data_IF_634604692633
#
_entry.id   IF_634604692633
#
_cell.length_a   1.000
_cell.length_b   1.000
_cell.length_c   1.000
_cell.angle_alpha   90.00
_cell.angle_beta   90.00
_cell.angle_gamma   90.00
#
_symmetry.space_group_name_H-M   'P 1'
#
loop_
_entity.id
_entity.type
_entity.pdbx_description
1 polymer ?
#
# COMPACT_ATOMS: atom_id res chain seq x y z
N UNK A 1 21.10 -2.27 -4.80
CA UNK A 1 19.82 -2.11 -5.86
C UNK A 1 18.66 -1.64 -4.71
N UNK A 2 18.67 -2.11 -3.43
CA UNK A 2 17.43 -1.44 -2.57
C UNK A 2 17.51 -0.38 -2.56
N UNK A 3 18.03 0.79 -2.26
CA UNK A 3 18.25 1.87 -2.12
C UNK A 3 18.51 2.74 -3.35
N UNK A 4 18.06 2.37 -4.60
CA UNK A 4 18.40 2.84 -5.80
C UNK A 4 17.05 2.55 -6.63
N UNK A 5 16.44 1.21 -7.02
CA UNK A 5 15.49 0.79 -6.70
C UNK A 5 14.09 0.47 -6.29
N UNK A 6 14.74 0.37 -4.85
CA UNK A 6 13.45 -0.07 -4.03
C UNK A 6 13.48 -1.56 -3.51
N UNK A 7 13.91 -2.20 -4.60
CA UNK A 7 13.91 -3.93 -5.10
C UNK A 7 14.63 -4.39 -4.23
N UNK A 8 14.56 -5.35 -3.32
CA UNK A 8 15.24 -6.18 -2.38
C UNK A 8 16.47 -6.77 -3.11
N UNK A 9 17.76 -7.15 -2.84
CA UNK A 9 18.24 -8.38 -3.95
C UNK A 9 18.23 -9.17 -3.19
N UNK A 10 19.18 -10.74 -3.75
CA UNK A 10 18.91 -12.03 -3.55
C UNK A 10 19.58 -12.09 -2.19
N UNK A 11 20.81 -11.28 -1.99
CA UNK A 11 21.38 -11.21 -0.68
C UNK A 11 20.88 -11.28 0.14
N UNK A 12 20.04 -9.87 0.70
CA UNK A 12 19.08 -9.50 1.50
C UNK A 12 18.46 -10.61 1.45
N UNK A 13 17.34 -11.22 0.65
CA UNK A 13 16.50 -12.41 0.99
C UNK A 13 17.12 -13.54 1.67
N UNK A 14 18.19 -14.39 1.35
CA UNK A 14 18.91 -15.04 1.89
C UNK A 14 19.43 -14.72 3.44
N UNK A 15 19.60 -13.54 3.59
CA UNK A 15 19.45 -13.47 5.14
C UNK A 15 18.26 -13.04 5.93
N UNK A 16 17.34 -13.68 5.50
CA UNK A 16 16.01 -14.07 6.29
C UNK A 16 15.31 -15.18 5.99
N UNK A 17 16.22 -16.10 5.17
CA UNK A 17 16.21 -17.72 5.04
C UNK A 17 16.18 -18.53 6.33
N UNK A 18 15.61 -19.15 6.74
CA UNK A 18 16.11 -20.17 7.97
C UNK A 18 17.20 -21.06 7.14
N UNK A 19 17.61 -22.29 7.72
CA UNK A 19 18.13 -23.14 7.00
C UNK A 19 17.53 -24.37 6.34
N UNK A 20 17.92 -24.92 5.50
CA UNK A 20 17.05 -25.89 4.65
C UNK A 20 16.21 -26.79 5.44
N UNK A 21 16.90 -27.20 6.19
CA UNK A 21 16.46 -28.42 7.41
C UNK A 21 15.38 -27.82 7.94
N UNK A 22 15.30 -26.57 8.05
CA UNK A 22 14.29 -25.78 9.13
C UNK A 22 13.24 -25.26 8.15
N UNK A 23 13.01 -25.04 6.93
CA UNK A 23 12.00 -24.86 5.90
C UNK A 23 11.52 -26.35 5.66
N UNK A 24 12.15 -27.50 5.37
CA UNK A 24 11.43 -28.75 5.80
C UNK A 24 10.73 -29.34 6.62
N UNK A 25 10.75 -28.49 7.95
CA UNK A 25 10.05 -28.97 8.79
C UNK A 25 8.26 -28.09 8.80
N UNK A 26 8.56 -26.91 8.86
CA UNK A 26 6.92 -26.24 9.43
C UNK A 26 7.12 -25.33 9.12
N UNK A 27 5.95 -24.12 8.62
CA UNK A 27 5.71 -23.09 8.23
C UNK A 27 6.89 -22.16 8.79
N UNK A 28 7.01 -20.70 8.12
CA UNK A 28 8.09 -19.77 8.94
C UNK A 28 7.80 -18.13 8.32
N UNK A 29 8.04 -17.33 9.13
CA UNK A 29 7.98 -15.94 8.38
C UNK A 29 9.32 -15.70 7.80
N UNK A 30 9.27 -15.27 6.31
CA UNK A 30 10.00 -14.01 5.96
C UNK A 30 10.42 -12.42 6.08
N UNK A 31 10.69 -12.29 6.76
CA UNK A 31 11.02 -10.78 7.11
C UNK A 31 11.74 -9.51 6.43
N UNK A 32 10.95 -9.03 5.67
CA UNK A 32 11.88 -8.62 4.67
C UNK A 32 12.20 -6.86 5.17
N UNK A 33 12.27 -6.75 6.13
CA UNK A 33 12.48 -5.45 7.08
C UNK A 33 14.03 -4.92 6.58
N UNK A 34 14.37 -4.19 5.78
CA UNK A 34 15.78 -4.20 5.60
C UNK A 34 16.50 -2.96 5.96
N UNK A 35 15.49 -1.57 6.59
CA UNK A 35 15.85 -0.57 6.83
C UNK A 35 15.68 -0.14 8.22
N UNK A 36 16.52 0.48 9.30
CA UNK A 36 15.83 1.05 10.16
C UNK A 36 14.83 1.97 10.42
N UNK A 37 13.29 1.55 10.29
CA UNK A 37 12.61 2.22 10.37
C UNK A 37 11.85 1.73 12.21
N UNK A 38 11.18 2.96 12.73
CA UNK A 38 10.84 2.89 14.19
C UNK A 38 9.23 2.17 14.04
N UNK A 39 9.58 0.95 14.02
CA UNK A 39 8.50 -0.21 14.30
C UNK A 39 8.70 -1.25 15.05
N UNK A 40 7.97 -1.45 15.84
CA UNK A 40 8.10 -3.05 16.59
C UNK A 40 6.36 -3.71 16.70
N UNK A 41 5.27 -3.56 16.36
CA UNK A 41 4.47 -4.27 16.20
C UNK A 41 4.67 -6.00 15.85
N UNK A 42 5.63 -6.55 15.22
CA UNK A 42 5.73 -7.67 15.00
C UNK A 42 6.24 -8.31 16.56
N UNK A 43 7.34 -7.91 16.74
CA UNK A 43 7.84 -8.19 18.12
C UNK A 43 6.82 -8.24 19.16
N UNK A 44 6.39 -7.63 19.66
CA UNK A 44 4.87 -7.10 20.97
C UNK A 44 3.59 -8.30 20.40
N UNK A 45 3.67 -8.01 19.64
CA UNK A 45 2.11 -9.12 18.72
C UNK A 45 2.62 -10.63 19.25
N UNK A 46 3.59 -11.02 18.68
CA UNK A 46 4.36 -12.45 19.01
C UNK A 46 4.00 -13.24 19.61
N UNK A 47 2.97 -14.53 19.98
CA UNK A 47 2.15 -14.99 21.07
C UNK A 47 3.91 -16.11 21.31
N UNK A 48 4.73 -16.67 20.56
CA UNK A 48 5.46 -17.56 21.16
C UNK A 48 6.87 -16.75 21.54
N UNK A 49 6.93 -15.12 21.59
CA UNK A 49 8.17 -14.17 21.77
C UNK A 49 9.34 -14.95 20.88
N UNK A 50 8.87 -15.40 19.49
CA UNK A 50 9.69 -16.11 18.59
C UNK A 50 10.48 -14.53 17.62
N UNK A 51 9.93 -13.99 17.55
CA UNK A 51 10.41 -12.38 17.42
C UNK A 51 11.15 -12.15 18.41
N UNK A 52 12.26 -11.72 18.56
CA UNK A 52 13.39 -11.31 19.78
C UNK A 52 12.84 -9.47 19.73
N UNK A 53 12.98 -9.10 21.83
CA UNK A 53 12.95 -7.85 22.14
C UNK A 53 13.41 -7.16 21.24
N UNK A 54 13.29 -5.97 20.92
CA UNK A 54 14.07 -4.79 20.39
C UNK A 54 14.54 -3.68 21.31
N UNK A 55 15.76 -3.65 21.22
CA UNK A 55 16.15 -2.45 22.13
C UNK A 55 15.51 -0.78 22.30
N UNK A 56 15.52 -0.76 20.56
CA UNK A 56 15.20 0.49 19.97
C UNK A 56 14.57 -0.05 18.68
N UNK A 57 13.10 0.74 19.02
CA UNK A 57 11.99 0.73 17.55
C UNK A 57 12.49 0.99 16.81
N UNK A 58 14.13 1.24 16.01
CA UNK A 58 14.34 1.48 14.87
C UNK A 58 15.32 -0.07 14.45
N UNK A 59 15.68 -0.72 15.43
CA UNK A 59 16.08 -1.93 15.12
C UNK A 59 15.69 -2.96 14.31
N UNK A 60 16.06 -3.69 13.45
CA UNK A 60 15.72 -4.18 12.56
C UNK A 60 15.48 -5.94 13.53
N UNK A 61 14.20 -6.64 13.03
CA UNK A 61 13.35 -8.09 13.55
C UNK A 61 14.21 -8.80 13.52
N UNK A 62 15.00 -9.52 14.61
CA UNK A 62 15.23 -10.94 14.50
C UNK A 62 14.65 -11.73 15.07
N UNK A 63 14.51 -13.16 14.54
CA UNK A 63 13.64 -14.14 14.50
C UNK A 63 14.53 -15.54 14.39
N UNK A 64 14.13 -15.82 15.62
CA UNK A 64 14.38 -16.93 16.52
C UNK A 64 13.12 -18.20 15.36
N UNK A 65 14.07 -18.97 14.72
CA UNK A 65 13.08 -20.00 14.02
C UNK A 65 12.54 -21.13 14.87
N UNK A 66 13.30 -21.60 15.93
CA UNK A 66 12.96 -22.41 16.76
C UNK A 66 11.70 -22.25 17.86
N UNK A 67 11.76 -21.01 18.05
CA UNK A 67 10.63 -21.01 18.24
C UNK A 67 9.24 -20.57 17.63
N UNK A 68 9.57 -20.10 16.53
CA UNK A 68 8.54 -19.74 15.73
C UNK A 68 7.77 -20.83 15.22
N UNK A 69 6.59 -20.68 15.10
CA UNK A 69 5.06 -21.71 14.17
C UNK A 69 4.78 -21.13 13.43
N UNK A 70 4.98 -20.36 12.58
CA UNK A 70 4.36 -19.64 11.36
C UNK A 70 3.01 -19.47 11.59
N UNK A 71 2.66 -19.07 12.61
CA UNK A 71 1.24 -18.51 12.82
C UNK A 71 0.63 -17.61 12.11
N UNK A 72 1.29 -16.57 11.46
CA UNK A 72 1.22 -15.35 11.00
C UNK A 72 0.89 -14.34 11.65
N UNK A 73 0.44 -14.27 13.10
CA UNK A 73 0.32 -12.95 13.57
C UNK A 73 1.33 -12.13 13.63
N UNK A 74 2.08 -11.82 13.45
CA UNK A 74 3.21 -10.59 12.67
C UNK A 74 3.09 -9.85 11.69
N UNK A 75 2.42 -11.78 10.39
CA UNK A 75 2.23 -10.36 9.25
C UNK A 75 0.55 -9.78 9.18
N UNK A 76 -0.40 -9.98 10.22
CA UNK A 76 -1.58 -9.11 10.89
C UNK A 76 -0.99 -7.99 10.80
N UNK A 77 -0.16 -7.62 11.94
CA UNK A 77 -0.02 -6.72 12.28
C UNK A 77 0.97 -5.59 11.83
N UNK A 78 1.46 -5.66 10.72
CA UNK A 78 2.96 -5.28 10.14
C UNK A 78 2.02 -4.41 9.38
N UNK A 79 2.25 -3.18 9.39
CA UNK A 79 1.85 -1.92 8.93
C UNK A 79 2.99 -1.38 7.45
N UNK A 80 4.14 -2.07 7.41
CA UNK A 80 4.77 -2.33 5.94
C UNK A 80 4.33 -2.91 5.35
N UNK A 81 3.73 -4.19 5.68
CA UNK A 81 3.18 -5.47 4.28
C UNK A 81 4.26 -6.55 4.16
N UNK A 82 5.62 -6.13 5.23
CA UNK A 82 6.79 -7.05 4.46
C UNK A 82 6.86 -8.41 5.21
N UNK A 83 5.66 -8.85 6.21
CA UNK A 83 6.40 -10.49 6.46
C UNK A 83 5.49 -10.97 5.83
N UNK A 84 5.98 -12.01 5.19
CA UNK A 84 5.19 -13.19 4.60
C UNK A 84 5.64 -14.54 5.29
N UNK A 85 4.70 -15.30 5.31
CA UNK A 85 4.39 -16.06 5.79
C UNK A 85 4.63 -17.52 4.84
N UNK A 86 5.93 -18.67 4.72
CA UNK A 86 6.29 -19.38 3.65
C UNK A 86 6.10 -20.88 4.22
N UNK A 87 5.48 -21.65 3.78
CA UNK A 87 5.48 -23.39 3.97
C UNK A 87 6.03 -23.87 2.68
N UNK A 88 6.74 -24.48 2.89
CA UNK A 88 7.55 -25.63 2.09
C UNK A 88 7.92 -27.31 2.51
N UNK A 89 7.15 -27.26 3.64
CA UNK A 89 6.88 -28.86 3.99
C UNK A 89 6.35 -29.93 4.03
N UNK A 90 5.34 -29.54 2.65
CA UNK A 90 4.14 -30.35 1.89
C UNK A 90 4.59 -31.81 1.11
N UNK A 91 6.34 -31.17 1.01
CA UNK A 91 6.98 -32.59 -0.05
C UNK A 91 6.57 -33.03 -1.43
N UNK A 92 5.23 -31.89 -1.78
CA UNK A 92 4.55 -32.49 -2.99
C UNK A 92 5.22 -31.62 -4.29
N UNK A 93 5.85 -31.41 -3.93
CA UNK A 93 6.27 -30.20 -5.34
C UNK A 93 6.11 -28.05 -5.16
N UNK A 94 4.66 -28.41 -3.85
CA UNK A 94 4.57 -27.14 -4.34
C UNK A 94 4.67 -26.64 -3.24
N UNK A 95 4.86 -24.84 -2.89
CA UNK A 95 4.90 -24.57 -1.53
C UNK A 95 3.96 -23.44 -1.42
N UNK A 96 3.40 -23.17 -0.12
CA UNK A 96 2.64 -21.95 0.11
C UNK A 96 2.48 -20.63 0.46
N UNK A 97 2.68 -19.50 -0.18
CA UNK A 97 2.87 -17.90 0.19
C UNK A 97 1.70 -17.09 0.70
N UNK A 98 1.65 -17.28 1.84
CA UNK A 98 0.73 -15.83 2.92
C UNK A 98 1.68 -14.76 3.01
N UNK A 99 -0.09 -14.23 2.24
CA UNK A 99 0.72 -12.48 1.97
C UNK A 99 -0.66 -12.06 2.97
N UNK A 100 0.43 -10.55 3.35
CA UNK A 100 -0.93 -9.56 3.78
C UNK A 100 -1.49 -9.07 2.44
N UNK A 101 -3.11 -8.59 2.62
CA UNK A 101 -3.90 -7.83 1.25
C UNK A 101 -4.47 -7.14 2.24
N UNK A 102 -4.63 -5.53 1.66
CA UNK A 102 -5.27 -4.71 1.70
C UNK A 102 -6.27 -3.74 0.75
N UNK A 103 -6.59 -4.61 -0.55
CA UNK A 103 -7.14 -4.21 -1.09
C UNK A 103 -8.75 -4.64 -0.91
N UNK A 104 -10.06 -3.92 -1.39
CA UNK A 104 -11.01 -4.08 -1.30
C UNK A 104 -11.57 -5.38 -2.48
N UNK A 105 -12.61 -6.03 -2.26
CA UNK A 105 -12.89 -7.47 -2.45
C UNK A 105 -11.83 -8.25 -2.63
N UNK A 106 -11.85 -9.22 -1.14
CA UNK A 106 -10.92 -10.24 -1.11
C UNK A 106 -11.20 -11.24 -2.15
N UNK A 107 -10.03 -11.74 -2.82
CA UNK A 107 -10.17 -13.00 -3.48
C UNK A 107 -11.11 -14.28 -2.97
N UNK A 108 -11.18 -15.31 -3.76
CA UNK A 108 -12.41 -16.49 -3.22
C UNK A 108 -11.04 -17.35 -3.44
N UNK A 109 -11.14 -18.70 -2.18
CA UNK A 109 -11.11 -19.80 -2.01
C UNK A 109 -11.08 -20.31 -3.53
N UNK A 110 -10.04 -20.90 -3.86
CA UNK A 110 -9.82 -22.04 -5.64
C UNK A 110 -9.64 -20.72 -6.66
N UNK A 111 -9.86 -19.69 -6.15
CA UNK A 111 -9.83 -18.72 -7.58
C UNK A 111 -8.10 -18.83 -7.77
N UNK A 112 -7.62 -18.65 -9.23
CA UNK A 112 -6.48 -18.56 -10.42
C UNK A 112 -5.91 -17.09 -10.49
N UNK A 113 -5.20 -16.80 -9.71
CA UNK A 113 -4.13 -15.80 -9.81
C UNK A 113 -3.03 -15.31 -10.46
N UNK A 114 -2.46 -14.54 -10.62
CA UNK A 114 -1.22 -14.19 -11.25
C UNK A 114 -0.68 -14.00 -10.61
N UNK A 115 0.47 -14.24 -10.34
CA UNK A 115 1.78 -14.41 -8.95
C UNK A 115 2.83 -12.83 -9.42
N UNK A 116 2.93 -11.95 -8.41
CA UNK A 116 4.26 -11.30 -8.84
C UNK A 116 4.86 -11.30 -7.83
N UNK A 117 6.35 -10.66 -8.64
CA UNK A 117 7.80 -10.43 -7.60
C UNK A 117 7.44 -9.10 -6.78
N UNK A 118 8.62 -8.92 -6.58
CA UNK A 118 9.49 -7.29 -5.73
C UNK A 118 9.12 -5.78 -6.43
N UNK A 119 9.56 -6.37 -7.61
CA UNK A 119 9.44 -5.30 -8.75
C UNK A 119 8.23 -5.44 -9.71
N UNK A 120 6.87 -5.80 -9.10
CA UNK A 120 5.93 -6.14 -10.05
C UNK A 120 6.06 -7.71 -10.99
N UNK A 121 6.61 -7.49 -11.58
CA UNK A 121 6.42 -8.91 -12.71
C UNK A 121 6.03 -9.90 -12.17
N UNK A 122 5.17 -10.66 -13.38
CA UNK A 122 4.67 -11.36 -13.31
C UNK A 122 5.22 -12.75 -13.12
N UNK A 123 5.56 -13.61 -12.08
CA UNK A 123 6.60 -14.68 -11.81
C UNK A 123 5.68 -15.97 -12.78
N UNK A 124 4.36 -16.21 -12.41
CA UNK A 124 3.54 -17.78 -12.81
C UNK A 124 2.28 -17.30 -12.43
N UNK A 125 1.46 -18.28 -12.46
CA UNK A 125 0.44 -18.70 -11.63
C UNK A 125 0.29 -19.64 -10.09
N UNK A 126 -0.97 -19.04 -9.02
CA UNK A 126 -1.08 -19.39 -8.14
C UNK A 126 -2.28 -19.42 -7.86
N UNK A 127 -2.60 -20.27 -6.92
CA UNK A 127 -4.43 -21.03 -6.37
C UNK A 127 -4.36 -20.06 -5.05
N UNK A 128 -5.26 -19.33 -4.94
CA UNK A 128 -5.57 -18.73 -3.70
C UNK A 128 -6.29 -20.44 -2.81
N UNK A 129 -5.60 -20.72 -2.04
CA UNK A 129 -5.78 -22.06 -0.80
C UNK A 129 -6.50 -21.74 0.33
N UNK A 130 -6.54 -20.59 0.67
CA UNK A 130 -7.11 -19.65 2.01
C UNK A 130 -7.01 -18.48 2.00
N UNK A 131 -8.55 -17.60 2.54
CA UNK A 131 -8.53 -16.29 2.49
C UNK A 131 -9.01 -16.19 3.99
N UNK A 132 -7.99 -15.31 4.73
CA UNK A 132 -8.42 -14.87 6.23
C UNK A 132 -8.52 -13.48 6.87
N UNK A 133 -9.85 -13.33 6.70
CA UNK A 133 -10.38 -11.79 6.32
C UNK A 133 -9.78 -10.87 7.86
N UNK A 134 -9.17 -12.01 9.01
CA UNK A 134 -8.67 -10.71 10.08
C UNK A 134 -10.29 -11.21 10.76
N UNK A 135 -10.13 -10.93 12.28
CA UNK A 135 -11.27 -10.73 13.28
C UNK A 135 -11.47 -8.71 13.24
N UNK A 136 -12.17 -8.22 14.05
CA UNK A 136 -12.55 -6.83 13.79
C UNK A 136 -11.95 -5.99 13.46
N UNK A 137 -9.95 -6.24 14.13
CA UNK A 137 -8.72 -5.52 13.82
C UNK A 137 -7.98 -6.46 12.76
N UNK A 138 -6.76 -6.00 11.85
CA UNK A 138 -5.62 -6.65 11.40
C UNK A 138 -5.89 -6.95 9.77
N UNK A 139 -4.94 -6.83 9.23
CA UNK A 139 -4.75 -7.01 7.61
C UNK A 139 -5.03 -8.64 7.06
N UNK A 140 -6.31 -8.78 6.54
CA UNK A 140 -6.58 -9.88 5.51
C UNK A 140 -5.19 -10.50 5.45
N UNK A 141 -5.08 -12.28 5.52
CA UNK A 141 -4.46 -12.83 4.96
C UNK A 141 -4.47 -13.67 3.74
N UNK A 142 -3.53 -13.70 2.55
CA UNK A 142 -4.56 -14.47 1.20
C UNK A 142 -3.36 -15.31 1.64
N UNK A 143 -3.23 -16.74 1.35
CA UNK A 143 -2.61 -18.02 1.42
C UNK A 143 -2.74 -18.87 0.15
N UNK A 144 -1.76 -18.12 -1.09
CA UNK A 144 -1.23 -18.96 -2.05
C UNK A 144 -1.12 -20.15 -2.65
N UNK A 145 -1.12 -20.99 -3.00
CA UNK A 145 -0.75 -21.97 -3.48
C UNK A 145 0.02 -22.21 -5.13
N UNK A 146 1.52 -22.19 -4.90
CA UNK A 146 2.81 -22.14 -5.92
C UNK A 146 4.10 -23.04 -6.28
N UNK A 147 4.39 -23.56 -7.40
CA UNK A 147 6.01 -24.19 -7.32
C UNK A 147 6.46 -23.66 -6.65
N UNK A 148 7.09 -24.90 -5.97
CA UNK A 148 8.56 -24.79 -4.65
C UNK A 148 9.34 -23.56 -5.27
N UNK A 149 9.84 -23.57 -6.30
CA UNK A 149 10.87 -22.23 -7.32
C UNK A 149 10.86 -21.04 -6.91
N UNK A 150 8.80 -21.48 -6.36
CA UNK A 150 8.55 -19.54 -7.19
C UNK A 150 8.32 -18.94 -5.27
N UNK A 151 8.21 -19.72 -4.14
CA UNK A 151 8.18 -19.20 -2.91
C UNK A 151 8.72 -17.97 -2.34
N UNK A 152 10.13 -18.10 -2.73
CA UNK A 152 10.85 -16.80 -2.29
C UNK A 152 10.54 -15.86 -3.06
N UNK A 153 10.20 -15.83 -4.20
CA UNK A 153 10.02 -14.60 -5.83
C UNK A 153 8.59 -13.83 -5.08
N UNK A 154 7.51 -14.58 -5.29
CA UNK A 154 6.22 -14.04 -5.42
C UNK A 154 5.86 -13.81 -4.25
N UNK A 155 5.34 -12.22 -4.10
CA UNK A 155 5.34 -11.07 -3.18
C UNK A 155 3.63 -10.61 -3.17
N UNK A 156 3.47 -10.63 -4.25
CA UNK A 156 2.13 -9.89 -4.29
C UNK A 156 1.23 -10.96 -5.73
N UNK A 157 0.08 -10.67 -5.59
CA UNK A 157 -0.82 -11.43 -7.27
C UNK A 157 -1.79 -10.46 -7.38
N UNK A 158 -2.07 -10.54 -8.90
CA UNK A 158 -3.14 -10.00 -9.27
C UNK A 158 -4.16 -10.58 -9.68
N UNK A 159 -5.57 -10.31 -10.15
CA UNK A 159 -6.60 -11.13 -10.73
C UNK A 159 -6.38 -11.47 -12.12
N UNK A 160 -6.28 -12.66 -13.11
CA UNK A 160 -5.79 -12.68 -14.67
C UNK A 160 -6.69 -11.72 -15.38
N UNK A 161 -7.89 -11.29 -14.52
CA UNK A 161 -8.60 -9.94 -15.75
C UNK A 161 -7.82 -8.70 -15.59
N UNK A 162 -7.37 -9.15 -14.72
CA UNK A 162 -6.23 -7.28 -14.62
C UNK A 162 -4.93 -7.78 -14.76
N UNK A 163 -4.09 -9.00 -14.88
CA UNK A 163 -2.41 -9.42 -15.48
C UNK A 163 -3.31 -9.32 -17.21
N UNK A 164 -4.40 -9.63 -17.95
CA UNK A 164 -4.49 -9.45 -19.32
C UNK A 164 -4.36 -7.73 -20.01
N UNK A 165 -5.06 -7.00 -18.96
CA UNK A 165 -5.06 -5.52 -18.99
C UNK A 165 -3.82 -5.14 -18.93
N UNK A 166 -2.44 -5.31 -17.74
CA UNK A 166 -1.03 -4.86 -17.59
C UNK A 166 0.03 -5.26 -18.41
N UNK A 167 -0.14 -6.67 -19.11
CA UNK A 167 0.74 -7.43 -19.75
C UNK A 167 0.61 -7.13 -21.32
N UNK A 168 1.65 -6.43 -21.53
CA UNK A 168 2.17 -6.48 -22.96
C UNK A 168 1.86 -8.04 -23.59
N UNK A 169 1.77 -8.48 -24.73
CA UNK A 169 1.66 -9.50 -25.43
C UNK A 169 3.12 -10.35 -25.16
N UNK A 170 4.41 -9.74 -24.83
CA UNK A 170 5.49 -10.25 -24.82
C UNK A 170 6.01 -10.77 -23.38
N UNK A 171 5.27 -9.91 -22.55
CA UNK A 171 5.65 -10.61 -21.16
C UNK A 171 6.37 -10.11 -20.54
N UNK A 172 7.33 -9.02 -20.58
CA UNK A 172 8.18 -8.50 -19.62
C UNK A 172 7.90 -7.02 -19.54
N UNK A 173 7.37 -6.29 -19.94
CA UNK A 173 6.89 -4.73 -19.86
C UNK A 173 5.55 -4.38 -18.78
N UNK A 174 5.52 -3.75 -17.76
CA UNK A 174 3.94 -3.49 -17.44
C UNK A 174 4.16 -2.19 -18.44
N UNK A 175 2.84 -2.29 -18.81
CA UNK A 175 2.70 -0.52 -20.09
C UNK A 175 1.88 0.08 -18.84
N UNK A 176 2.59 0.99 -18.52
CA UNK A 176 2.68 2.22 -17.77
C UNK A 176 2.14 3.32 -18.34
N UNK A 177 1.46 3.49 -19.55
CA UNK A 177 0.91 3.87 -20.19
C UNK A 177 -0.50 4.11 -20.29
N UNK A 178 -0.75 2.93 -19.55
CA UNK A 178 -2.22 2.42 -19.19
C UNK A 178 -2.73 2.90 -18.16
N UNK A 179 -2.19 2.92 -16.84
CA UNK A 179 -2.14 3.64 -15.47
C UNK A 179 -2.19 5.51 -16.07
N UNK A 180 -1.92 5.81 -16.63
CA UNK A 180 -2.34 7.32 -17.06
C UNK A 180 -2.87 7.51 -18.00
N UNK A 181 -3.43 6.57 -18.67
CA UNK A 181 -4.97 7.08 -19.52
C UNK A 181 -5.99 6.14 -19.34
N UNK A 182 -6.14 5.92 -17.91
CA UNK A 182 -7.76 5.49 -17.57
C UNK A 182 -8.50 7.02 -18.33
N UNK A 183 -9.45 6.40 -19.43
CA UNK A 183 -9.95 7.49 -19.83
C UNK A 183 -11.12 7.31 -19.13
N UNK A 184 -11.44 7.92 -18.18
CA UNK A 184 -12.75 8.02 -16.96
C UNK A 184 -12.13 8.60 -15.69
N UNK A 185 -11.39 9.47 -15.41
CA UNK A 185 -11.49 9.83 -13.88
C UNK A 185 -13.08 9.77 -13.41
N UNK A 186 -13.42 9.11 -12.17
CA UNK A 186 -14.69 8.87 -11.75
C UNK A 186 -15.01 9.95 -11.26
N UNK A 187 -16.51 10.76 -11.06
CA UNK A 187 -16.92 11.71 -11.28
C UNK A 187 -17.19 11.94 -9.97
N UNK A 188 -17.58 10.67 -9.38
CA UNK A 188 -17.97 10.62 -7.81
C UNK A 188 -16.45 10.61 -6.94
N UNK A 189 -15.53 10.64 -7.37
CA UNK A 189 -14.00 10.94 -6.93
C UNK A 189 -14.25 11.95 -6.05
N UNK A 190 -13.93 12.19 -4.57
CA UNK A 190 -13.66 13.27 -3.73
C UNK A 190 -12.25 13.88 -3.89
N UNK A 191 -12.71 14.85 -4.06
CA UNK A 191 -12.05 16.35 -4.09
C UNK A 191 -11.41 16.36 -3.07
N UNK A 192 -12.27 17.57 -2.39
CA UNK A 192 -12.40 17.71 -1.09
C UNK A 192 -13.37 17.25 -0.02
N UNK A 193 -11.96 16.34 0.84
CA UNK A 193 -12.69 15.16 1.69
C UNK A 193 -13.34 16.04 2.82
N UNK A 194 -13.12 17.26 3.51
CA UNK A 194 -13.63 17.97 4.19
C UNK A 194 -14.83 18.64 4.62
N UNK A 195 -15.28 19.12 3.49
CA UNK A 195 -16.56 19.78 2.58
C UNK A 195 -17.34 18.92 1.96
N UNK A 196 -16.97 17.62 1.78
CA UNK A 196 -17.83 16.60 0.80
C UNK A 196 -17.71 16.54 -0.71
N UNK A 197 -16.43 17.44 -1.08
CA UNK A 197 -16.85 17.70 -2.50
C UNK A 197 -16.70 16.93 -3.78
N UNK A 198 -17.21 16.51 -4.57
CA UNK A 198 -16.91 15.71 -5.61
C UNK A 198 -15.87 15.90 -6.57
N UNK A 199 -15.50 15.34 -7.47
CA UNK A 199 -15.13 15.70 -8.76
C UNK A 199 -15.95 16.39 -9.99
N UNK A 200 -17.33 15.73 -9.38
CA UNK A 200 -18.27 16.34 -10.62
C UNK A 200 -18.89 17.77 -10.29
N UNK A 201 -18.74 17.84 -9.36
CA UNK A 201 -19.21 19.58 -9.02
C UNK A 201 -18.07 20.45 -9.39
N UNK A 202 -16.75 19.82 -9.31
CA UNK A 202 -15.60 20.86 -9.43
C UNK A 202 -16.01 21.82 -11.28
N UNK A 203 -15.84 20.13 -11.86
CA UNK A 203 -15.94 20.31 -13.44
C UNK A 203 -17.41 20.94 -13.84
N UNK A 204 -18.81 20.80 -13.06
CA UNK A 204 -20.13 21.44 -13.53
C UNK A 204 -19.26 23.21 -13.24
N UNK A 205 -18.34 23.65 -12.19
CA UNK A 205 -18.43 24.92 -11.75
C UNK A 205 -17.09 25.57 -13.11
N UNK A 206 -16.63 24.51 -13.39
CA UNK A 206 -15.64 24.97 -14.45
C UNK A 206 -15.90 24.76 -15.84
N UNK A 207 -16.90 24.16 -16.08
CA UNK A 207 -18.29 24.01 -17.07
C UNK A 207 -19.00 25.44 -16.87
N UNK A 208 -19.32 25.85 -16.06
CA UNK A 208 -19.97 27.07 -15.53
C UNK A 208 -18.77 28.68 -15.93
N UNK A 209 -17.74 28.28 -16.20
CA UNK A 209 -16.60 29.38 -16.25
C UNK A 209 -15.63 29.48 -15.52
N UNK A 210 -16.21 29.04 -14.30
CA UNK A 210 -15.19 29.69 -13.05
C UNK A 210 -13.78 28.81 -13.41
N UNK A 211 -12.92 29.45 -13.56
CA UNK A 211 -11.87 29.21 -14.09
C UNK A 211 -10.18 29.23 -13.14
N UNK A 212 -10.45 29.57 -11.90
CA UNK A 212 -9.46 30.00 -10.58
C UNK A 212 -9.48 29.52 -9.65
N UNK A 213 -8.41 28.83 -8.54
CA UNK A 213 -8.73 27.88 -7.81
C UNK A 213 -9.76 28.81 -6.59
N UNK A 214 -9.66 30.34 -6.47
CA UNK A 214 -10.22 31.43 -5.89
C UNK A 214 -11.90 31.40 -5.89
N UNK A 215 -12.19 31.40 -6.90
CA UNK A 215 -13.55 31.24 -7.21
C UNK A 215 -14.28 29.99 -7.25
N UNK A 216 -13.41 28.77 -7.78
CA UNK A 216 -14.13 27.46 -7.08
C UNK A 216 -14.10 27.60 -5.63
N UNK A 217 -13.41 27.93 -4.98
CA UNK A 217 -13.47 28.09 -3.35
C UNK A 217 -14.25 28.78 -2.76
N UNK A 218 -14.64 29.96 -3.01
CA UNK A 218 -15.74 30.82 -2.72
C UNK A 218 -17.27 30.16 -3.00
N UNK A 219 -17.83 29.50 -4.12
CA UNK A 219 -18.56 28.92 -4.82
C UNK A 219 -18.91 27.11 -3.72
N UNK A 220 -17.98 26.40 -3.94
CA UNK A 220 -18.21 25.07 -3.56
C UNK A 220 -18.02 25.18 -2.56
N UNK A 221 -16.61 26.05 -1.47
CA UNK A 221 -16.47 25.84 -0.17
C UNK A 221 -15.49 24.81 -0.43
N UNK A 222 -15.05 24.15 -1.37
CA UNK A 222 -13.48 23.26 -1.44
C UNK A 222 -12.32 23.82 -0.76
N UNK A 223 -11.81 23.34 -0.28
CA UNK A 223 -10.66 24.06 0.60
C UNK A 223 -10.68 24.78 1.88
N UNK A 224 -11.60 25.09 2.29
CA UNK A 224 -11.81 26.10 3.38
C UNK A 224 -12.04 25.15 4.93
N UNK A 225 -12.00 23.74 4.48
CA UNK A 225 -11.83 22.88 5.92
C UNK A 225 -10.74 22.97 6.50
N UNK A 226 -10.45 22.37 7.34
CA UNK A 226 -9.20 22.43 8.60
C UNK A 226 -7.99 22.12 7.98
N UNK A 227 -8.07 21.03 6.56
CA UNK A 227 -6.90 21.05 5.38
C UNK A 227 -6.16 22.49 5.23
N UNK A 228 -7.22 23.62 5.03
CA UNK A 228 -6.89 24.55 4.28
C UNK A 228 -6.31 24.81 2.66
N UNK A 229 -6.71 23.68 1.83
CA UNK A 229 -6.81 23.69 0.60
C UNK A 229 -5.37 22.55 0.49
N UNK A 230 -5.04 22.01 0.85
CA UNK A 230 -3.35 21.80 0.88
C UNK A 230 -3.51 20.14 0.02
N UNK A 231 -4.87 19.22 0.15
CA UNK A 231 -4.70 18.29 -0.78
C UNK A 231 -5.90 18.62 -2.08
N UNK A 232 -6.99 19.00 -1.98
CA UNK A 232 -7.62 19.58 -2.82
C UNK A 232 -7.15 20.91 -3.98
N UNK A 233 -7.08 21.84 -3.15
CA UNK A 233 -6.16 22.93 -4.22
C UNK A 233 -5.31 22.06 -5.54
N UNK A 234 -4.26 21.68 -5.35
CA UNK A 234 -3.53 21.17 -6.20
C UNK A 234 -4.63 20.35 -7.37
N UNK A 235 -5.37 19.63 -6.78
CA UNK A 235 -6.01 18.35 -7.25
C UNK A 235 -7.57 19.21 -8.31
N UNK A 236 -7.76 20.39 -7.93
CA UNK A 236 -8.86 21.50 -7.87
C UNK A 236 -8.17 22.05 -9.80
N UNK A 237 -6.74 23.19 -9.60
CA UNK A 237 -6.06 23.09 -10.08
C UNK A 237 -5.46 22.48 -11.44
N UNK A 238 -5.23 21.31 -11.09
CA UNK A 238 -4.91 20.10 -12.56
C UNK A 238 -6.48 19.94 -13.02
N UNK A 239 -7.33 20.29 -13.01
CA UNK A 239 -9.16 19.51 -13.15
C UNK A 239 -9.67 21.08 -14.08
N UNK A 240 -8.79 22.45 -13.56
CA UNK A 240 -8.98 23.53 -14.25
C UNK A 240 -7.95 23.59 -15.74
N UNK A 241 -6.89 23.20 -15.41
CA UNK A 241 -6.32 22.77 -16.61
C UNK A 241 -6.27 22.10 -17.59
N UNK A 242 -6.64 20.70 -17.26
CA UNK A 242 -7.57 19.97 -17.66
C UNK A 242 -8.61 20.17 -19.02
N UNK A 243 -9.44 20.94 -18.29
CA UNK A 243 -10.89 21.15 -19.00
C UNK A 243 -10.48 22.77 -20.04
N UNK A 244 -9.78 23.87 -19.01
CA UNK A 244 -9.36 24.85 -19.91
C UNK A 244 -7.94 24.49 -20.99
N UNK A 245 -7.71 24.02 -20.95
CA UNK A 245 -6.16 24.08 -21.81
C UNK A 245 -5.27 24.41 -21.54
N UNK A 246 -5.18 25.27 -19.87
CA UNK A 246 -4.41 26.17 -19.88
C UNK A 246 -3.10 25.96 -19.27
N UNK A 247 -1.79 26.05 -19.33
CA UNK A 247 -0.95 25.30 -19.01
C UNK A 247 -1.19 25.62 -17.10
N UNK A 248 -0.76 24.36 -16.69
CA UNK A 248 -1.14 24.72 -15.11
C UNK A 248 -0.17 24.65 -14.26
N UNK A 249 0.80 25.83 -14.54
CA UNK A 249 1.80 26.54 -14.17
C UNK A 249 1.12 28.19 -13.84
N UNK A 250 0.08 28.32 -15.25
CA UNK A 250 -0.69 30.14 -14.97
C UNK A 250 -2.08 29.86 -14.01
N UNK A 251 -2.19 28.20 -13.70
CA UNK A 251 -3.29 28.48 -12.14
C UNK A 251 -2.81 28.74 -11.45
N UNK A 252 -3.45 30.06 -10.88
CA UNK A 252 -3.13 30.07 -9.20
C UNK A 252 -3.41 29.77 -7.87
N UNK A 253 -2.74 28.91 -7.04
CA UNK A 253 -2.99 29.14 -5.90
C UNK A 253 -4.03 29.90 -5.09
N UNK A 254 -4.65 29.33 -4.01
CA UNK A 254 -5.32 30.16 -3.28
C UNK A 254 -4.68 31.07 -2.43
N UNK A 255 -4.60 32.07 -2.02
CA UNK A 255 -3.61 32.80 -1.53
C UNK A 255 -3.84 31.89 0.31
N UNK A 256 -2.83 31.90 0.95
CA UNK A 256 -2.48 31.29 1.97
C UNK A 256 -2.31 32.21 2.96
N UNK A 257 -2.54 32.16 4.58
CA UNK A 257 -3.34 32.94 5.21
C UNK A 257 -2.67 32.09 6.73
N UNK A 258 -2.36 33.27 7.53
CA UNK A 258 -2.13 32.33 8.99
C UNK A 258 -3.07 32.72 9.53
N UNK A 259 -3.49 31.59 10.89
CA UNK A 259 -2.19 30.37 11.27
C UNK A 259 -2.19 29.19 9.86
N UNK A 260 -1.08 28.59 9.57
CA UNK A 260 -0.88 27.43 9.22
C UNK A 260 -2.03 25.85 9.34
N UNK A 261 -1.83 26.07 10.76
CA UNK A 261 -2.88 25.10 11.36
C UNK A 261 -3.43 26.08 12.12
N UNK A 262 -4.78 25.41 12.37
CA UNK A 262 -5.50 25.86 13.52
C UNK A 262 -4.84 26.07 15.29
N UNK A 263 -5.39 26.74 15.61
CA UNK A 263 -4.61 27.45 16.77
C UNK A 263 -5.51 27.88 18.00
N UNK A 264 -5.58 27.15 19.19
CA UNK A 264 -6.69 27.68 20.09
C UNK A 264 -6.77 29.12 20.44
N UNK A 265 -7.68 30.04 20.78
CA UNK A 265 -7.94 31.27 21.13
C UNK A 265 -6.73 31.33 22.35
N UNK A 266 -6.73 31.10 22.83
CA UNK A 266 -5.83 30.86 24.10
C UNK A 266 -4.28 31.47 23.74
N UNK A 267 -3.73 30.41 22.75
CA UNK A 267 -2.65 30.62 22.20
C UNK A 267 -1.74 32.65 21.74
N UNK A 268 -3.19 32.67 21.08
CA UNK A 268 -3.41 34.04 20.80
C UNK A 268 -3.42 35.12 22.52
N UNK A 269 -3.68 34.67 23.30
CA UNK A 269 -4.07 35.28 24.73
C UNK A 269 -2.86 35.28 25.22
N UNK A 270 -1.62 34.35 24.78
CA UNK A 270 -1.09 34.35 26.52
C UNK A 270 -1.42 33.47 27.61
N UNK A 271 -2.20 32.79 26.96
CA UNK A 271 -2.61 31.71 27.92
C UNK A 271 -1.85 30.25 28.65
N UNK A 272 -1.31 29.79 29.46
CA UNK A 272 -0.51 28.57 29.68
C UNK A 272 -1.68 27.36 29.20
N UNK A 273 -0.88 26.51 28.00
CA UNK A 273 -1.47 25.29 27.75
C UNK A 273 -1.79 24.67 29.31
N UNK A 274 -2.76 24.33 29.35
CA UNK A 274 -3.57 22.74 29.99
C UNK A 274 -4.03 22.07 29.47
#
# INVERSE_FOLDING_TARGET
MLTTTGVADNNLIQRCLPSPSRRALRPYPVIECFQKIPCNPCSTSCPFHAILPMDSIHDIPVLDFEKCTGCGACARVCPGLAIFIIDESRGDGTGSVTLPYEFCSLPQKGEIVSTMNRAGYVVGEGTVIRVSAGKTSGTPLVTLSVPIEQVHDVRFFCSKKDTDQLVSKDGAEINTDKFINSEGVDDEAMICRCEGITRREICELIAEGYTTVDEIKRISRAGMGPCQARTCGPLIADEIARMTGQPRDSILPSMHRPPVIAQPISFFTGGDEK
#
